data_IF_718794142857
#
_entry.id   IF_718794142857
#
_cell.length_a   1.000
_cell.length_b   1.000
_cell.length_c   1.000
_cell.angle_alpha   90.00
_cell.angle_beta   90.00
_cell.angle_gamma   90.00
#
_symmetry.space_group_name_H-M   'P 1'
#
loop_
_entity.id
_entity.type
_entity.pdbx_description
1 polymer ?
#
# COMPACT_ATOMS: atom_id res chain seq x y z
N UNK A 1 6.11 3.00 -16.50
CA UNK A 1 5.16 3.13 -17.20
C UNK A 1 4.75 5.09 -16.39
N UNK A 2 4.84 5.79 -17.12
CA UNK A 2 4.65 7.23 -16.75
C UNK A 2 3.09 7.21 -16.22
N UNK A 3 3.31 7.52 -14.91
CA UNK A 3 1.53 7.70 -14.10
C UNK A 3 0.96 8.85 -14.57
N UNK A 4 1.63 9.98 -15.09
CA UNK A 4 1.12 11.65 -15.22
C UNK A 4 -0.29 11.45 -16.21
N UNK A 5 -1.64 11.57 -15.43
CA UNK A 5 -2.53 11.93 -16.22
C UNK A 5 -3.03 10.56 -17.00
N UNK A 6 -2.97 9.31 -16.68
CA UNK A 6 -3.39 8.41 -16.77
C UNK A 6 -4.08 7.31 -15.48
N UNK A 7 -4.03 7.98 -13.93
CA UNK A 7 -4.52 7.46 -12.85
C UNK A 7 -5.94 7.74 -12.93
N UNK A 8 -6.47 8.70 -13.61
CA UNK A 8 -8.04 9.07 -13.63
C UNK A 8 -8.83 8.50 -14.89
N UNK A 9 -7.87 7.92 -15.78
CA UNK A 9 -8.44 6.50 -16.51
C UNK A 9 -8.49 5.73 -16.56
N UNK A 10 -7.36 4.81 -15.87
CA UNK A 10 -7.45 3.96 -14.56
C UNK A 10 -8.70 3.28 -14.09
N UNK A 11 -8.56 4.64 -12.95
CA UNK A 11 -10.10 4.61 -12.09
C UNK A 11 -11.17 4.58 -12.94
N UNK A 12 -11.45 5.38 -13.32
CA UNK A 12 -12.51 5.57 -14.42
C UNK A 12 -13.09 4.49 -15.05
N UNK A 13 -12.08 3.26 -15.55
CA UNK A 13 -12.36 2.13 -16.70
C UNK A 13 -11.93 1.08 -15.80
N UNK A 14 -11.96 0.63 -14.59
CA UNK A 14 -11.59 -0.55 -13.75
C UNK A 14 -11.97 -0.29 -12.38
N UNK A 15 -12.13 1.28 -11.80
CA UNK A 15 -13.02 0.76 -10.65
C UNK A 15 -14.42 0.39 -10.28
N UNK A 16 -14.35 -0.40 -10.09
CA UNK A 16 -15.61 -1.02 -9.21
C UNK A 16 -15.45 -1.64 -8.07
N UNK A 17 -16.49 -2.01 -7.65
CA UNK A 17 -16.98 -2.63 -5.73
C UNK A 17 -15.91 -3.27 -5.37
N UNK A 18 -16.20 -4.82 -6.74
CA UNK A 18 -15.42 -6.00 -6.49
C UNK A 18 -13.75 -5.92 -7.12
N UNK A 19 -13.17 -4.68 -7.58
CA UNK A 19 -12.42 -4.70 -8.04
C UNK A 19 -11.02 -4.86 -7.30
N UNK A 20 -9.83 -5.23 -7.38
CA UNK A 20 -8.54 -4.86 -6.57
C UNK A 20 -7.56 -4.35 -7.43
N UNK A 21 -7.49 -3.55 -7.33
CA UNK A 21 -5.97 -2.40 -7.00
C UNK A 21 -4.78 -2.36 -6.43
N UNK A 22 -4.09 -3.17 -6.86
CA UNK A 22 -2.54 -3.12 -6.17
C UNK A 22 -1.54 -1.77 -6.75
N UNK A 23 -0.77 -0.97 -5.85
CA UNK A 23 -0.14 -0.31 -6.26
C UNK A 23 1.34 -0.13 -5.54
N UNK A 24 2.68 -0.05 -6.38
CA UNK A 24 4.13 -0.16 -5.70
C UNK A 24 4.50 1.51 -6.91
N UNK A 25 4.33 2.58 -6.12
CA UNK A 25 4.85 3.51 -6.14
C UNK A 25 6.57 3.50 -6.17
N UNK A 26 7.16 4.79 -6.80
CA UNK A 26 8.48 4.92 -6.34
C UNK A 26 8.39 5.40 -4.89
N UNK A 27 9.27 5.11 -4.48
CA UNK A 27 9.72 5.37 -2.78
C UNK A 27 9.59 6.71 -2.43
N UNK A 28 8.74 6.95 -1.53
CA UNK A 28 9.03 8.33 -1.12
C UNK A 28 10.27 8.77 -0.63
N UNK A 29 11.41 9.50 -1.32
CA UNK A 29 12.92 10.38 -0.98
C UNK A 29 13.66 8.93 -1.32
N UNK A 30 13.13 7.98 -2.12
CA UNK A 30 14.34 7.03 -3.11
C UNK A 30 15.03 7.65 -3.46
N UNK A 31 16.06 7.61 -3.05
CA UNK A 31 17.43 8.62 -4.57
C UNK A 31 17.62 7.72 -5.83
N UNK A 32 17.25 5.98 -5.58
CA UNK A 32 17.54 4.99 -7.16
C UNK A 32 16.54 5.57 -8.16
N UNK A 33 15.94 6.63 -7.94
CA UNK A 33 14.58 6.77 -9.17
C UNK A 33 15.32 8.45 -9.90
N UNK A 34 16.10 7.83 -11.60
CA UNK A 34 16.51 9.59 -12.20
C UNK A 34 15.36 10.15 -12.23
N UNK A 35 13.92 9.66 -11.77
CA UNK A 35 12.89 10.64 -12.43
C UNK A 35 11.98 10.78 -10.99
N UNK A 36 12.25 11.90 -10.25
CA UNK A 36 11.51 12.11 -9.10
C UNK A 36 10.24 12.20 -8.84
N UNK A 37 9.56 11.10 -7.85
CA UNK A 37 8.14 11.27 -8.07
C UNK A 37 8.24 12.26 -6.54
N UNK A 38 7.34 13.24 -7.53
CA UNK A 38 7.41 14.49 -6.26
C UNK A 38 6.37 14.14 -5.22
N UNK A 39 6.32 15.09 -4.16
CA UNK A 39 5.30 15.21 -3.21
C UNK A 39 4.02 15.28 -3.32
N UNK A 40 3.51 16.27 -4.59
CA UNK A 40 2.08 17.10 -5.31
C UNK A 40 2.09 15.09 -6.15
N UNK A 41 2.54 14.45 -6.33
CA UNK A 41 2.24 12.86 -7.13
C UNK A 41 1.78 12.42 -6.12
N UNK A 42 2.32 12.12 -4.80
CA UNK A 42 2.20 11.02 -4.34
C UNK A 42 0.60 11.88 -3.39
N UNK A 43 0.66 12.97 -3.11
CA UNK A 43 -1.12 13.49 -2.87
C UNK A 43 -1.86 13.06 -3.68
N UNK A 44 -1.60 13.53 -4.90
CA UNK A 44 -2.55 12.73 -5.92
C UNK A 44 -2.53 11.27 -5.89
N UNK A 45 -1.94 10.81 -5.93
CA UNK A 45 -2.31 8.89 -5.97
C UNK A 45 -3.18 8.64 -4.44
N UNK A 46 -2.72 9.38 -3.37
CA UNK A 46 -3.32 9.33 -2.32
C UNK A 46 -4.85 9.40 -2.66
N UNK A 47 -5.53 11.00 -2.78
CA UNK A 47 -6.81 11.29 -3.11
C UNK A 47 -7.30 10.55 -4.06
N UNK A 48 -6.85 10.08 -4.89
CA UNK A 48 -7.16 9.27 -6.36
C UNK A 48 -7.42 7.77 -5.41
N UNK A 49 -6.80 7.28 -4.79
CA UNK A 49 -7.29 5.90 -4.21
C UNK A 49 -8.16 5.92 -2.92
N UNK A 50 -8.14 6.83 -2.54
CA UNK A 50 -9.25 7.54 -1.21
C UNK A 50 -10.76 7.24 -1.56
N UNK A 51 -10.76 7.64 -3.24
CA UNK A 51 -12.07 7.46 -3.96
C UNK A 51 -12.32 6.51 -4.37
N UNK A 52 -11.40 5.42 -4.67
CA UNK A 52 -11.69 4.65 -5.26
C UNK A 52 -12.60 3.24 -4.46
N UNK A 53 -13.75 2.87 -5.35
CA UNK A 53 -14.86 2.00 -4.85
C UNK A 53 -14.30 0.76 -4.33
N UNK A 54 -13.36 -0.09 -5.56
CA UNK A 54 -12.93 -1.19 -5.06
C UNK A 54 -12.13 -1.09 -3.87
N UNK A 55 -11.11 -2.58 -4.24
CA UNK A 55 -10.19 -3.16 -2.90
C UNK A 55 -8.44 -2.15 -3.44
N UNK A 56 -8.20 -1.66 -2.21
CA UNK A 56 -7.05 -0.89 -2.77
C UNK A 56 -5.66 -1.74 -1.82
N UNK A 57 -4.40 -1.83 -2.20
CA UNK A 57 -3.10 -1.77 -1.66
C UNK A 57 -2.77 -1.34 -1.72
N UNK A 58 -1.44 -0.72 -1.33
CA UNK A 58 -0.37 0.01 -1.84
C UNK A 58 0.84 -0.25 -0.77
N UNK A 59 2.20 -0.77 -1.68
CA UNK A 59 3.21 -0.90 -1.32
C UNK A 59 3.95 0.29 -0.80
N UNK A 60 4.53 1.30 -0.12
CA UNK A 60 5.67 2.09 0.18
C UNK A 60 6.47 1.85 1.48
N UNK A 61 7.83 2.37 0.98
CA UNK A 61 8.99 2.86 2.63
C UNK A 61 7.71 3.73 3.69
N UNK A 62 7.99 2.74 4.65
CA UNK A 62 7.61 3.38 6.12
C UNK A 62 8.31 4.48 6.35
N UNK A 63 7.19 5.89 6.32
CA UNK A 63 7.93 7.12 7.04
C UNK A 63 6.74 7.48 7.41
N UNK A 64 7.25 8.75 8.38
CA UNK A 64 6.38 9.49 9.06
C UNK A 64 5.69 10.45 8.17
N UNK A 65 6.15 10.64 6.69
CA UNK A 65 4.93 11.37 5.98
C UNK A 65 4.37 10.30 5.09
N UNK A 66 4.70 9.51 4.97
CA UNK A 66 3.71 8.38 4.13
C UNK A 66 2.88 7.65 5.22
N UNK A 67 2.97 8.25 6.20
CA UNK A 67 1.91 7.39 7.38
C UNK A 67 0.67 8.31 8.35
N UNK A 68 1.54 9.44 8.09
CA UNK A 68 0.48 10.52 8.00
C UNK A 68 -0.42 11.42 6.51
N UNK A 69 0.54 10.76 5.41
CA UNK A 69 -0.73 11.05 4.37
C UNK A 69 -1.84 10.08 4.15
N UNK A 70 -1.56 8.37 4.57
CA UNK A 70 -2.44 7.64 4.70
C UNK A 70 -3.31 7.54 5.67
N UNK A 71 -3.41 8.18 7.04
CA UNK A 71 -3.66 7.89 7.76
C UNK A 71 -5.40 7.81 7.86
N UNK A 72 -5.88 8.06 6.70
CA UNK A 72 -7.34 7.63 6.75
C UNK A 72 -7.66 5.90 6.35
N UNK A 73 -6.81 4.98 6.04
CA UNK A 73 -5.99 3.94 5.40
C UNK A 73 -5.45 2.83 6.77
N UNK A 74 -5.99 1.65 6.75
CA UNK A 74 -5.08 0.84 7.80
C UNK A 74 -3.52 0.89 7.17
N UNK A 75 -2.60 0.84 7.77
CA UNK A 75 -1.45 0.86 7.78
C UNK A 75 -0.56 -0.44 8.71
N UNK A 76 0.18 -0.96 7.86
CA UNK A 76 1.29 -2.19 8.43
C UNK A 76 2.16 -1.83 7.85
N UNK A 77 3.25 -2.26 9.02
CA UNK A 77 4.88 -1.93 8.67
C UNK A 77 5.14 -3.61 8.89
N UNK A 78 6.55 -3.61 7.77
CA UNK A 78 6.88 -5.00 8.13
C UNK A 78 9.07 -4.60 8.11
N UNK A 79 9.57 -5.25 8.31
CA UNK A 79 10.95 -5.47 8.08
C UNK A 79 11.68 -6.76 7.21
N UNK A 80 12.14 -5.93 6.21
CA UNK A 80 12.97 -6.73 5.09
C UNK A 80 14.42 -6.69 5.08
N UNK A 81 15.13 -7.74 4.90
CA UNK A 81 16.55 -7.45 4.43
C UNK A 81 16.91 -6.42 3.42
N UNK A 82 17.46 -5.99 3.35
CA UNK A 82 17.66 -5.14 2.55
C UNK A 82 18.96 -5.62 1.51
N UNK A 83 18.56 -6.86 0.42
CA UNK A 83 19.36 -7.74 -0.76
C UNK A 83 19.87 -6.58 -1.65
N UNK A 84 19.82 -5.16 -1.99
CA UNK A 84 20.27 -4.45 -2.95
C UNK A 84 21.37 -3.47 -2.13
N UNK A 85 21.49 -3.45 -0.90
CA UNK A 85 22.41 -2.80 -0.01
C UNK A 85 24.02 -3.73 -0.15
N UNK A 86 25.00 -2.77 -0.52
CA UNK A 86 26.53 -3.43 -0.47
C UNK A 86 26.91 -3.65 1.29
N UNK A 87 25.67 -3.08 2.37
CA UNK A 87 26.06 -3.07 3.80
C UNK A 87 25.10 -4.96 4.36
N UNK A 88 25.97 -6.18 4.35
CA UNK A 88 25.45 -7.36 4.94
C UNK A 88 24.53 -6.23 6.64
N UNK A 89 23.58 -7.19 6.36
CA UNK A 89 22.49 -7.13 7.46
C UNK A 89 22.01 -5.56 7.52
N UNK A 90 21.82 -4.94 6.32
CA UNK A 90 20.75 -3.72 6.25
C UNK A 90 19.33 -4.32 6.30
N UNK A 91 18.84 -3.46 6.86
CA UNK A 91 17.62 -3.70 6.80
C UNK A 91 16.67 -2.14 6.31
N UNK A 92 15.51 -2.50 5.35
CA UNK A 92 14.07 -1.29 5.19
C UNK A 92 13.05 -1.72 5.60
N UNK A 93 12.53 -0.54 6.21
CA UNK A 93 10.54 -0.49 6.61
C UNK A 93 9.93 -0.50 5.44
N UNK A 94 9.38 -1.41 4.89
CA UNK A 94 7.98 -1.39 4.18
C UNK A 94 6.68 -0.83 4.87
N UNK A 95 5.62 -0.73 4.27
CA UNK A 95 3.91 -0.08 5.00
C UNK A 95 3.19 -0.74 3.93
N UNK A 96 2.91 -1.37 4.20
CA UNK A 96 1.34 -2.08 3.57
C UNK A 96 0.35 -0.95 3.97
N UNK A 97 -0.43 -0.48 2.97
CA UNK A 97 -1.14 0.33 3.18
C UNK A 97 -2.82 -0.11 2.37
N UNK A 98 -3.95 -0.25 2.86
CA UNK A 98 -5.13 -1.40 2.89
C UNK A 98 -6.20 0.13 3.08
N UNK A 99 -7.51 0.59 2.16
CA UNK A 99 -8.71 0.79 2.45
C UNK A 99 -9.57 -0.26 3.25
N UNK A 100 -9.37 -1.22 3.47
CA UNK A 100 -9.76 -2.17 4.12
C UNK A 100 -9.83 -2.67 5.45
N UNK A 101 -9.85 -3.56 6.41
CA UNK A 101 -8.99 -4.18 7.30
C UNK A 101 -8.91 -5.94 6.68
N UNK A 102 -7.87 -5.95 6.52
CA UNK A 102 -7.21 -7.40 5.75
C UNK A 102 -6.96 -8.44 6.89
N UNK A 103 -7.43 -8.28 8.35
CA UNK A 103 -7.87 -8.71 9.25
C UNK A 103 -8.92 -9.34 9.53
N UNK A 104 -9.94 -8.62 8.70
CA UNK A 104 -11.32 -9.58 8.84
C UNK A 104 -12.17 -9.58 7.50
N UNK A 105 -10.69 -9.59 6.56
CA UNK A 105 -10.73 -10.18 5.39
C UNK A 105 -11.21 -11.65 5.21
N UNK A 106 -12.38 -12.60 5.22
CA UNK A 106 -12.80 -13.40 5.84
C UNK A 106 -12.21 -14.81 4.62
N UNK A 107 -11.03 -14.95 4.56
CA UNK A 107 -10.64 -16.13 3.77
C UNK A 107 -8.97 -15.94 3.23
N UNK A 108 -8.67 -17.26 3.39
CA UNK A 108 -6.84 -17.51 2.87
C UNK A 108 -6.19 -16.59 2.08
N UNK A 109 -6.55 -15.37 1.89
CA UNK A 109 -5.82 -14.57 1.68
C UNK A 109 -4.96 -13.27 2.91
N UNK A 110 -4.84 -14.01 3.84
CA UNK A 110 -4.10 -13.37 4.86
C UNK A 110 -2.72 -12.66 4.50
N UNK A 111 -2.79 -11.85 4.20
CA UNK A 111 -1.31 -10.62 4.17
C UNK A 111 -0.12 -11.95 3.92
N UNK A 112 0.28 -12.88 4.92
CA UNK A 112 1.23 -14.13 5.18
C UNK A 112 0.88 -14.83 3.98
N UNK A 113 0.24 -15.21 3.33
CA UNK A 113 -0.50 -15.75 1.70
C UNK A 113 0.03 -14.95 0.47
N UNK A 114 -0.29 -13.98 0.68
CA UNK A 114 0.25 -12.99 -0.45
C UNK A 114 1.64 -12.65 -0.61
N UNK A 115 2.26 -12.66 0.22
CA UNK A 115 4.05 -12.44 0.57
C UNK A 115 4.91 -12.75 0.71
N UNK A 116 4.52 -14.51 1.10
CA UNK A 116 5.68 -15.73 1.13
C UNK A 116 5.18 -16.75 1.99
N UNK A 117 5.01 -17.44 1.21
CA UNK A 117 4.77 -18.94 2.68
C UNK A 117 5.91 -19.26 3.55
N UNK A 118 6.43 -17.45 3.85
CA UNK A 118 7.52 -18.11 4.73
C UNK A 118 7.00 -17.27 6.18
N UNK A 119 6.89 -18.61 6.91
CA UNK A 119 6.31 -17.86 8.52
C UNK A 119 6.75 -17.04 9.41
N UNK A 120 7.99 -15.90 8.54
CA UNK A 120 8.66 -15.28 9.56
C UNK A 120 8.45 -13.63 9.19
N UNK A 121 7.50 -13.11 8.33
CA UNK A 121 7.37 -12.31 7.90
C UNK A 121 6.13 -11.86 8.94
N UNK A 122 6.45 -10.90 9.95
CA UNK A 122 5.73 -10.24 10.58
C UNK A 122 4.98 -9.00 10.23
N UNK A 123 3.81 -8.59 10.00
CA UNK A 123 3.24 -7.45 10.10
C UNK A 123 2.87 -6.92 11.40
N UNK A 124 3.44 -5.17 11.51
CA UNK A 124 3.07 -4.95 12.61
C UNK A 124 2.12 -3.94 12.49
N UNK A 125 0.63 -3.58 12.84
CA UNK A 125 -0.42 -2.83 12.45
C UNK A 125 0.12 -1.25 13.22
N UNK A 126 0.52 0.06 12.49
CA UNK A 126 0.82 0.89 12.66
C UNK A 126 -0.48 2.06 13.21
N UNK A 127 -1.49 1.84 12.24
CA UNK A 127 -2.49 2.57 12.30
C UNK A 127 -3.42 2.07 11.91
N UNK A 128 -4.97 2.07 12.36
CA UNK A 128 -6.09 1.71 12.36
C UNK A 128 -7.28 3.50 12.34
N UNK A 129 -7.44 3.41 10.55
CA UNK A 129 -8.38 4.52 10.79
C UNK A 129 -9.62 4.30 11.52
N UNK A 130 -10.63 5.46 12.25
CA UNK A 130 -11.61 5.09 13.08
C UNK A 130 -12.74 4.28 12.13
N UNK A 131 -13.21 4.44 10.96
CA UNK A 131 -13.63 4.16 9.71
C UNK A 131 -12.74 3.58 8.61
N UNK A 132 -13.37 2.42 8.62
CA UNK A 132 -12.80 1.53 7.41
C UNK A 132 -13.40 1.61 5.88
N UNK A 133 -12.99 2.06 4.77
CA UNK A 133 -13.59 2.73 4.16
C UNK A 133 -13.96 2.09 3.25
N UNK A 134 -13.26 0.78 3.19
CA UNK A 134 -13.75 -0.67 2.06
C UNK A 134 -14.33 -1.75 3.38
N UNK A 135 -15.79 -1.55 3.65
CA UNK A 135 -16.23 -3.20 4.62
C UNK A 135 -15.77 -4.51 3.36
N UNK A 136 -14.92 -5.12 4.35
CA UNK A 136 -14.67 -6.81 3.93
C UNK A 136 -15.66 -7.24 3.10
N UNK A 137 -15.48 -8.01 1.91
CA UNK A 137 -16.46 -8.69 1.42
C UNK A 137 -16.69 -10.23 2.78
N UNK A 138 -18.06 -10.22 2.96
CA UNK A 138 -18.76 -11.17 3.43
C UNK A 138 -19.14 -12.75 2.76
N UNK A 139 -18.82 -13.43 2.62
CA UNK A 139 -19.38 -15.02 2.08
C UNK A 139 -20.52 -14.72 2.17
N UNK A 140 -21.53 -15.01 1.04
CA UNK A 140 -22.45 -15.25 1.27
C UNK A 140 -22.53 -16.65 1.60
#
# INVERSE_FOLDING_TARGET
LRLVGSEMCIRDRYDREDAWIYCDPPYFEAECYEVGFPKADHQRLHDTLLNCRGYVMVSYNYCPYISELYKEFFIFRTVRPNSMSQTAGSEYEEAIITNYDPRKACWQLTLDCLLDGNSDTRYELMHEPTHAIKTPIKEK
#
